data_IF_332363533047
#
_entry.id   IF_332363533047
#
_cell.length_a   1.000
_cell.length_b   1.000
_cell.length_c   1.000
_cell.angle_alpha   90.00
_cell.angle_beta   90.00
_cell.angle_gamma   90.00
#
_symmetry.space_group_name_H-M   'P 1'
#
loop_
_entity.id
_entity.type
_entity.pdbx_description
1 polymer ?
#
# COMPACT_ATOMS: atom_id res chain seq x y z
N UNK A 1 0.54 9.18 10.35
CA UNK A 1 0.26 8.91 9.52
C UNK A 1 -0.80 9.00 9.49
N UNK A 2 -2.27 9.09 10.31
CA UNK A 2 -3.21 9.82 10.38
C UNK A 2 -3.29 11.55 8.91
N UNK A 3 -2.52 12.22 9.67
CA UNK A 3 -2.18 13.74 9.08
C UNK A 3 -1.90 13.65 7.58
N UNK A 4 -1.16 12.63 7.27
CA UNK A 4 -0.67 12.85 5.63
C UNK A 4 -0.54 12.08 5.56
N UNK A 5 -0.06 10.58 5.71
CA UNK A 5 0.19 9.33 5.05
C UNK A 5 -0.80 8.73 4.61
N UNK A 6 -2.08 8.60 5.27
CA UNK A 6 -2.97 7.68 4.62
C UNK A 6 -4.10 8.64 3.87
N UNK A 7 -4.32 9.91 4.27
CA UNK A 7 -5.15 10.96 3.39
C UNK A 7 -4.12 11.17 1.68
N UNK A 8 -3.07 11.27 2.06
CA UNK A 8 -2.47 11.78 0.37
C UNK A 8 -2.77 10.56 -0.52
N UNK A 9 -2.13 9.40 -0.38
CA UNK A 9 -2.60 8.22 -1.61
C UNK A 9 -3.45 7.97 -2.05
N UNK A 10 -4.93 8.32 -0.74
CA UNK A 10 -6.44 7.69 -0.91
C UNK A 10 -7.03 8.64 -1.61
N UNK A 11 -6.39 10.46 -1.82
CA UNK A 11 -7.21 11.18 -2.82
C UNK A 11 -6.81 11.37 -3.84
N UNK A 12 -5.88 10.86 -4.11
CA UNK A 12 -4.96 10.50 -5.23
C UNK A 12 -5.56 9.38 -6.20
N UNK A 13 -5.32 8.04 -5.48
CA UNK A 13 -6.34 6.83 -6.22
C UNK A 13 -7.76 7.29 -6.39
N UNK A 14 -8.53 7.61 -5.10
CA UNK A 14 -9.59 7.70 -5.16
C UNK A 14 -10.57 8.38 -6.28
N UNK A 15 -9.44 9.79 -6.17
CA UNK A 15 -10.09 10.73 -7.67
C UNK A 15 -9.53 9.51 -8.95
N UNK A 16 -8.71 9.27 -9.28
CA UNK A 16 -8.24 8.55 -10.51
C UNK A 16 -9.64 8.10 -10.69
N UNK A 17 -9.99 6.74 -9.97
CA UNK A 17 -11.45 6.24 -9.28
C UNK A 17 -12.55 7.05 -9.88
N UNK A 18 -12.98 7.97 -9.31
CA UNK A 18 -13.80 9.23 -9.49
C UNK A 18 -14.64 9.16 -9.00
N UNK A 19 -13.95 8.20 -7.31
CA UNK A 19 -14.98 8.87 -6.05
C UNK A 19 -15.30 9.90 -5.63
N UNK A 20 -16.32 10.51 -5.73
CA UNK A 20 -16.26 11.88 -4.73
C UNK A 20 -15.46 11.86 -3.15
N UNK A 21 -14.86 13.00 -3.54
CA UNK A 21 -14.14 13.81 -1.91
C UNK A 21 -15.15 13.18 -0.72
N UNK A 22 -16.19 13.37 -0.80
CA UNK A 22 -17.30 13.22 0.72
C UNK A 22 -17.52 11.82 0.89
N UNK A 23 -16.87 10.71 0.14
CA UNK A 23 -16.96 9.44 -0.02
C UNK A 23 -15.45 8.56 0.38
N UNK A 24 -14.85 9.45 -0.01
CA UNK A 24 -13.16 9.46 0.72
C UNK A 24 -12.60 8.62 1.96
N UNK A 25 -13.27 9.02 3.19
CA UNK A 25 -13.41 8.66 4.52
C UNK A 25 -14.23 7.28 4.81
N UNK A 26 -15.23 7.14 3.96
CA UNK A 26 -16.05 5.33 4.00
C UNK A 26 -15.02 4.86 3.00
N UNK A 27 -14.46 5.15 2.22
CA UNK A 27 -13.48 3.98 1.80
C UNK A 27 -12.26 3.85 2.20
N UNK A 28 -11.54 4.77 2.68
CA UNK A 28 -10.52 4.19 3.74
C UNK A 28 -10.79 3.64 4.84
N UNK A 29 -12.40 3.62 5.66
CA UNK A 29 -12.59 2.80 6.41
C UNK A 29 -12.82 1.03 6.62
N UNK A 30 -13.62 1.15 5.25
CA UNK A 30 -13.63 0.17 4.47
C UNK A 30 -12.77 -1.05 4.31
N UNK A 31 -11.19 0.15 3.64
CA UNK A 31 -10.07 -0.49 3.76
C UNK A 31 -9.34 -1.28 4.72
N UNK A 32 -9.39 -0.30 5.54
CA UNK A 32 -8.78 -0.95 7.32
C UNK A 32 -9.30 -1.89 7.72
N UNK A 33 -11.02 -2.22 7.89
CA UNK A 33 -11.67 -3.24 8.56
C UNK A 33 -11.44 -4.08 7.02
N UNK A 34 -11.22 -4.30 5.95
CA UNK A 34 -10.91 -5.29 5.30
C UNK A 34 -9.09 -5.68 5.34
N UNK A 35 -8.46 -4.93 5.74
CA UNK A 35 -6.74 -5.73 5.78
C UNK A 35 -6.18 -5.32 7.04
N UNK A 36 -6.88 -4.59 7.88
CA UNK A 36 -6.65 -4.28 9.60
C UNK A 36 -7.28 -5.10 10.57
N UNK A 37 -8.57 -6.27 10.01
CA UNK A 37 -9.84 -6.48 10.62
C UNK A 37 -9.14 -6.94 12.11
N UNK A 38 -8.18 -7.37 12.43
CA UNK A 38 -7.97 -7.80 13.59
C UNK A 38 -6.42 -6.50 14.66
N UNK A 39 -6.85 -5.21 14.19
CA UNK A 39 -5.75 -4.45 14.77
C UNK A 39 -6.95 -3.71 15.83
N UNK A 40 -7.10 -3.32 16.88
CA UNK A 40 -7.92 -3.00 17.63
C UNK A 40 -7.82 -1.54 17.72
N UNK A 41 -7.38 -0.76 16.90
CA UNK A 41 -7.76 0.87 16.52
C UNK A 41 -8.32 0.54 15.37
N UNK A 42 -7.87 0.00 13.98
CA UNK A 42 -8.39 0.34 13.36
C UNK A 42 -9.14 -1.18 12.41
N UNK A 43 -10.04 -1.99 13.00
CA UNK A 43 -11.13 -2.80 12.90
C UNK A 43 -12.26 -2.08 12.80
N UNK A 44 -13.42 -2.72 12.45
CA UNK A 44 -14.78 -2.27 12.43
C UNK A 44 -15.16 -2.23 13.88
N UNK A 45 -15.85 -0.49 14.12
CA UNK A 45 -15.97 -0.25 15.36
C UNK A 45 -17.33 -1.42 16.48
N UNK A 46 -17.00 -1.97 17.42
CA UNK A 46 -17.83 -2.92 17.92
C UNK A 46 -17.38 -4.58 17.37
N UNK A 47 -16.82 -4.60 16.18
CA UNK A 47 -16.15 -6.01 16.44
C UNK A 47 -15.24 -6.53 17.43
N UNK A 48 -15.54 -7.99 17.74
CA UNK A 48 -14.75 -8.70 18.30
C UNK A 48 -13.53 -9.37 17.29
N UNK A 49 -12.72 -8.60 17.38
CA UNK A 49 -11.53 -9.03 16.43
C UNK A 49 -11.15 -10.31 16.86
N UNK A 50 -11.43 -11.13 17.87
CA UNK A 50 -10.77 -12.56 18.56
C UNK A 50 -11.44 -13.86 17.73
N UNK A 51 -13.17 -12.79 17.61
CA UNK A 51 -13.87 -13.92 17.05
C UNK A 51 -13.45 -14.58 15.25
N UNK A 52 -13.18 -15.57 15.27
CA UNK A 52 -13.54 -15.52 13.67
C UNK A 52 -14.73 -15.50 12.95
N UNK A 53 -15.70 -15.63 13.54
CA UNK A 53 -17.07 -15.08 13.05
C UNK A 53 -17.46 -14.06 13.02
N UNK A 54 -17.06 -12.92 13.91
CA UNK A 54 -16.70 -11.93 13.55
C UNK A 54 -16.59 -11.12 12.68
N UNK A 55 -14.73 -11.96 12.56
CA UNK A 55 -14.43 -11.34 11.37
C UNK A 55 -14.77 -11.54 9.87
N UNK A 56 -15.42 -12.94 9.77
CA UNK A 56 -16.36 -13.40 8.72
C UNK A 56 -17.06 -12.29 7.93
N UNK A 57 -18.06 -11.82 9.36
CA UNK A 57 -19.13 -10.98 8.76
C UNK A 57 -18.50 -9.69 8.72
N UNK A 58 -17.60 -9.37 9.40
CA UNK A 58 -16.75 -7.84 8.86
C UNK A 58 -16.52 -7.76 7.19
N UNK A 59 -15.92 -8.88 6.91
CA UNK A 59 -15.66 -8.82 5.34
C UNK A 59 -17.02 -8.98 4.68
N UNK A 60 -17.90 -9.70 5.16
CA UNK A 60 -19.22 -10.44 4.24
C UNK A 60 -20.14 -8.40 4.43
N UNK A 61 -19.67 -7.64 5.26
CA UNK A 61 -20.27 -6.03 5.12
C UNK A 61 -19.47 -5.14 4.48
N UNK A 62 -18.11 -5.55 4.50
CA UNK A 62 -17.13 -4.37 3.57
C UNK A 62 -17.36 -4.70 2.45
N UNK A 63 -17.45 -5.89 1.77
CA UNK A 63 -17.46 -6.69 0.44
C UNK A 63 -19.25 -6.08 -0.01
N UNK A 64 -19.91 -6.52 0.76
CA UNK A 64 -21.38 -5.89 0.36
C UNK A 64 -21.58 -4.09 0.45
N UNK A 65 -20.62 -3.55 1.48
CA UNK A 65 -20.73 -1.92 0.75
C UNK A 65 -19.73 -1.43 -0.18
N UNK A 66 -18.92 -2.38 -0.71
CA UNK A 66 -17.90 -2.04 -1.62
C UNK A 66 -19.20 -2.17 -3.04
N UNK A 67 -19.44 -3.07 -2.78
CA UNK A 67 -20.34 -3.71 -4.16
C UNK A 67 -21.37 -3.29 -4.81
N UNK A 68 -22.38 -2.54 -3.38
CA UNK A 68 -23.60 -1.46 -3.81
C UNK A 68 -22.92 -0.32 -4.20
N UNK A 69 -21.57 0.17 -3.67
CA UNK A 69 -21.27 1.88 -4.57
C UNK A 69 -20.80 1.11 -5.55
N UNK A 70 -19.95 0.41 -5.93
CA UNK A 70 -19.59 0.56 -7.01
C UNK A 70 -20.69 -0.43 -8.11
N UNK A 71 -21.78 -0.97 -7.73
CA UNK A 71 -22.44 -0.91 -8.93
C UNK A 71 -23.43 0.35 -9.57
N UNK A 72 -23.86 1.21 -8.63
CA UNK A 72 -23.93 2.98 -8.97
C UNK A 72 -23.45 3.04 -9.77
N UNK A 73 -21.77 3.26 -9.22
CA UNK A 73 -21.02 3.71 -10.10
C UNK A 73 -20.89 3.59 -11.48
N UNK A 74 -20.85 1.88 -11.69
CA UNK A 74 -20.74 1.36 -13.27
C UNK A 74 -21.98 1.78 -14.14
N UNK A 75 -22.94 1.44 -13.26
CA UNK A 75 -24.34 1.88 -14.09
C UNK A 75 -24.72 3.33 -14.56
N UNK A 76 -24.04 4.54 -13.77
CA UNK A 76 -23.42 5.91 -13.67
C UNK A 76 -22.76 6.07 -15.37
N UNK A 77 -21.47 5.43 -15.16
CA UNK A 77 -20.83 5.50 -16.24
C UNK A 77 -21.03 4.67 -16.95
N UNK A 78 -21.80 3.76 -17.54
CA UNK A 78 -22.16 3.33 -18.55
C UNK A 78 -23.15 3.80 -19.53
N UNK A 79 -23.68 4.61 -18.75
CA UNK A 79 -24.41 5.79 -19.47
C UNK A 79 -24.12 7.11 -19.77
N UNK A 80 -23.11 7.69 -18.92
CA UNK A 80 -22.66 8.99 -19.23
C UNK A 80 -21.33 8.55 -18.36
N UNK A 81 -20.00 8.29 -19.93
CA UNK A 81 -18.76 8.23 -19.39
C UNK A 81 -17.87 9.44 -19.00
N UNK A 82 -17.01 9.48 -18.02
CA UNK A 82 -15.75 10.78 -18.04
C UNK A 82 -14.71 10.14 -17.71
N UNK A 83 -13.82 10.80 -17.49
CA UNK A 83 -12.65 11.19 -17.67
C UNK A 83 -11.74 10.20 -16.44
N UNK A 84 -12.64 9.01 -15.71
CA UNK A 84 -12.08 8.21 -14.40
C UNK A 84 -11.65 6.71 -15.00
N UNK A 85 -11.46 5.70 -14.03
CA UNK A 85 -11.14 4.72 -14.28
C UNK A 85 -12.05 3.87 -13.99
N UNK A 86 -13.48 4.70 -13.40
CA UNK A 86 -14.38 3.27 -13.53
C UNK A 86 -14.90 3.38 -14.74
N UNK A 87 -14.93 4.56 -15.41
CA UNK A 87 -15.51 4.48 -17.12
C UNK A 87 -14.87 3.94 -17.86
N UNK A 88 -13.18 3.55 -17.62
CA UNK A 88 -12.68 2.91 -18.43
C UNK A 88 -12.92 1.12 -18.19
N UNK A 89 -13.42 0.89 -16.86
CA UNK A 89 -13.69 -0.27 -16.67
C UNK A 89 -14.91 -0.47 -16.53
N UNK A 90 -16.20 0.19 -16.64
CA UNK A 90 -17.32 -0.21 -17.18
C UNK A 90 -17.80 -0.28 -18.39
N UNK A 91 -17.08 0.14 -18.97
CA UNK A 91 -16.84 0.20 -20.65
C UNK A 91 -16.09 -1.09 -20.95
N UNK A 92 -15.02 -1.61 -20.66
CA UNK A 92 -13.81 -1.89 -20.96
C UNK A 92 -14.39 -3.45 -21.37
N UNK A 93 -13.37 -4.52 -22.60
CA UNK A 93 -13.34 -5.59 -22.69
C UNK A 93 -12.09 -6.57 -21.83
N UNK A 94 -12.43 -7.95 -21.93
CA UNK A 94 -11.69 -8.89 -21.92
C UNK A 94 -11.50 -9.89 -22.73
N UNK A 95 -10.30 -10.06 -23.84
CA UNK A 95 -10.66 -10.53 -25.01
C UNK A 95 -11.73 -10.58 -25.60
N UNK A 96 -12.05 -9.29 -26.09
CA UNK A 96 -13.02 -8.70 -26.68
C UNK A 96 -14.54 -8.62 -26.15
N UNK A 97 -14.44 -9.60 -25.28
CA UNK A 97 -15.86 -9.67 -24.51
C UNK A 97 -16.08 -8.41 -23.41
N UNK A 98 -17.44 -7.75 -23.54
CA UNK A 98 -17.74 -6.79 -22.27
C UNK A 98 -17.31 -7.73 -20.81
N UNK A 99 -16.92 -6.56 -19.90
CA UNK A 99 -16.68 -7.28 -18.80
C UNK A 99 -18.01 -7.83 -17.88
N UNK A 100 -17.88 -8.71 -17.25
CA UNK A 100 -19.39 -9.21 -16.12
C UNK A 100 -18.96 -7.98 -14.95
N UNK A 101 -20.01 -7.74 -14.60
CA UNK A 101 -20.36 -6.74 -13.69
C UNK A 101 -19.62 -7.52 -12.07
N UNK A 102 -19.67 -8.63 -11.89
CA UNK A 102 -18.54 -9.43 -10.56
C UNK A 102 -17.19 -9.03 -11.08
N UNK A 103 -16.72 -8.46 -12.04
CA UNK A 103 -14.97 -8.43 -12.76
C UNK A 103 -14.82 -6.87 -12.24
N UNK A 104 -15.92 -5.94 -13.15
CA UNK A 104 -15.78 -5.07 -12.61
C UNK A 104 -16.25 -4.19 -11.67
N UNK A 105 -16.38 -5.06 -10.68
CA UNK A 105 -16.67 -4.68 -9.29
C UNK A 105 -14.89 -5.07 -7.88
N UNK A 106 -14.69 -6.11 -9.01
CA UNK A 106 -13.37 -6.41 -8.56
C UNK A 106 -12.67 -5.77 -8.36
N UNK A 107 -12.38 -5.07 -10.15
CA UNK A 107 -11.45 -4.37 -10.12
C UNK A 107 -11.39 -3.25 -9.59
N UNK A 108 -12.23 -2.42 -8.60
CA UNK A 108 -12.82 -1.10 -8.43
C UNK A 108 -12.56 -1.36 -7.11
N UNK A 109 -12.94 -2.41 -6.52
CA UNK A 109 -12.76 -2.85 -5.09
C UNK A 109 -11.19 -3.01 -5.08
N UNK A 110 -10.06 -3.74 -5.60
CA UNK A 110 -8.92 -3.99 -5.83
C UNK A 110 -8.11 -2.44 -6.01
N UNK A 111 -8.58 -1.91 -6.98
CA UNK A 111 -7.64 -0.98 -7.11
C UNK A 111 -8.08 0.51 -5.99
N UNK A 112 -9.15 0.67 -5.36
CA UNK A 112 -9.33 1.47 -4.08
C UNK A 112 -8.59 0.91 -3.16
N UNK A 113 -8.49 -0.25 -2.49
CA UNK A 113 -8.08 -0.98 -1.44
C UNK A 113 -6.57 -1.16 -1.55
N UNK A 114 -5.98 -1.65 -2.58
CA UNK A 114 -4.55 -1.78 -2.73
C UNK A 114 -3.81 -0.81 -3.17
N UNK A 115 -4.24 0.66 -3.92
CA UNK A 115 -4.04 1.65 -4.03
C UNK A 115 -3.95 2.50 -3.21
N UNK A 116 -3.83 2.58 -2.10
CA UNK A 116 -3.64 3.89 -1.06
C UNK A 116 -2.95 3.21 -0.01
N UNK A 117 -3.39 2.44 0.53
CA UNK A 117 -2.81 1.73 2.33
C UNK A 117 -1.93 1.05 2.29
N UNK A 118 -1.01 0.46 1.07
CA UNK A 118 0.33 0.27 0.61
C UNK A 118 1.09 1.31 0.52
N UNK A 119 0.81 2.69 -0.35
CA UNK A 119 1.19 3.60 -0.25
C UNK A 119 1.62 4.48 1.00
N UNK A 120 0.16 4.53 1.47
CA UNK A 120 0.09 4.97 2.81
C UNK A 120 1.20 4.68 4.06
N UNK A 121 1.41 2.85 3.57
CA UNK A 121 2.44 2.54 5.16
C UNK A 121 3.59 2.47 4.45
N UNK A 122 4.28 3.24 3.13
CA UNK A 122 5.61 2.85 2.66
C UNK A 122 5.71 4.64 3.14
N UNK A 123 5.24 5.50 2.86
CA UNK A 123 5.06 6.82 3.17
C UNK A 123 5.42 7.06 4.46
N UNK A 124 4.21 6.62 5.49
CA UNK A 124 4.70 6.55 6.98
C UNK A 124 6.14 5.80 7.56
N UNK A 125 6.72 5.07 6.83
CA UNK A 125 7.39 4.12 6.98
C UNK A 125 9.06 5.44 6.26
N UNK A 126 8.96 5.65 5.73
CA UNK A 126 9.93 6.72 5.00
C UNK A 126 9.82 8.14 6.25
N UNK A 127 8.48 8.68 6.30
CA UNK A 127 8.56 9.59 7.32
C UNK A 127 9.42 9.23 8.67
N UNK A 128 8.81 8.04 9.11
CA UNK A 128 9.70 7.79 10.58
C UNK A 128 11.00 7.40 10.69
N UNK A 129 11.56 6.86 9.43
CA UNK A 129 13.00 6.51 9.08
C UNK A 129 13.46 7.89 9.62
N UNK A 130 13.29 8.88 8.58
CA UNK A 130 13.76 10.15 8.20
C UNK A 130 14.05 10.96 9.72
N UNK A 131 12.58 10.70 10.72
CA UNK A 131 12.48 11.47 11.99
C UNK A 131 13.49 10.59 12.76
N UNK A 132 14.15 9.04 13.15
CA UNK A 132 14.64 8.44 13.69
C UNK A 132 16.08 9.01 13.43
N UNK A 133 16.40 9.06 11.99
CA UNK A 133 17.75 9.71 11.92
C UNK A 133 18.22 10.98 11.33
N UNK A 134 18.61 12.26 12.13
CA UNK A 134 18.84 13.26 11.20
C UNK A 134 20.03 13.42 10.81
N UNK A 135 21.25 12.65 10.33
CA UNK A 135 22.06 12.71 9.47
C UNK A 135 21.29 11.83 8.23
N UNK A 136 20.62 11.25 8.05
CA UNK A 136 19.69 10.96 6.78
C UNK A 136 18.57 12.21 6.58
N UNK A 137 18.16 12.79 7.34
CA UNK A 137 17.53 13.86 7.04
C UNK A 137 18.23 14.80 6.54
N UNK A 138 19.13 15.49 7.55
CA UNK A 138 19.96 16.24 6.31
C UNK A 138 20.63 16.03 4.65
N UNK A 139 21.51 14.79 4.42
CA UNK A 139 21.60 13.56 3.26
C UNK A 139 20.59 13.85 2.40
N UNK A 140 19.41 13.44 2.71
CA UNK A 140 18.38 13.95 2.24
C UNK A 140 18.08 15.40 1.30
N UNK A 141 18.01 16.19 2.64
CA UNK A 141 17.86 17.92 2.03
C UNK A 141 18.54 18.28 1.50
N UNK A 142 20.15 17.94 1.71
CA UNK A 142 21.12 18.58 0.99
C UNK A 142 21.48 17.81 -0.30
N UNK A 143 20.74 16.36 -1.04
CA UNK A 143 20.87 16.15 -2.41
C UNK A 143 19.48 15.59 -2.75
N UNK A 144 18.50 16.48 -3.34
CA UNK A 144 17.42 16.04 -3.62
C UNK A 144 17.68 14.62 -5.04
N UNK A 145 18.77 14.63 -5.23
CA UNK A 145 19.14 13.60 -6.64
C UNK A 145 18.70 12.37 -6.24
N UNK A 146 19.07 11.86 -4.71
CA UNK A 146 18.70 10.88 -3.86
C UNK A 146 16.95 10.52 -3.58
N UNK A 147 16.01 11.51 -4.06
CA UNK A 147 14.94 10.97 -3.77
C UNK A 147 14.39 9.79 -4.36
N UNK A 148 14.74 9.69 -5.87
CA UNK A 148 14.56 8.35 -6.10
C UNK A 148 14.85 6.84 -5.49
N UNK A 149 16.01 7.03 -5.33
CA UNK A 149 16.95 5.80 -4.22
C UNK A 149 15.82 5.86 -2.98
N UNK A 150 15.66 7.10 -2.59
CA UNK A 150 15.22 6.89 -0.90
C UNK A 150 13.43 6.34 -1.34
N UNK A 151 13.23 6.41 -1.92
CA UNK A 151 11.40 5.66 -2.80
C UNK A 151 11.52 3.94 -2.99
N UNK A 152 12.54 3.59 -3.77
CA UNK A 152 12.98 2.18 -4.01
C UNK A 152 13.70 2.00 -2.33
N UNK A 153 14.43 2.56 -1.98
CA UNK A 153 14.87 1.71 -0.48
C UNK A 153 13.71 1.57 0.72
N UNK A 154 13.32 2.67 0.77
CA UNK A 154 11.70 3.09 1.94
C UNK A 154 10.80 1.56 1.35
N UNK A 155 10.46 1.44 0.01
CA UNK A 155 9.53 0.55 -0.27
C UNK A 155 10.35 -0.92 -0.14
N UNK A 156 11.58 -1.27 -0.21
CA UNK A 156 12.09 -2.07 -0.04
C UNK A 156 12.16 -2.64 1.94
N UNK A 157 12.60 -1.39 2.46
CA UNK A 157 12.42 -1.60 4.08
C UNK A 157 10.93 -1.59 4.44
N UNK A 158 10.03 -0.99 3.70
CA UNK A 158 8.37 -0.87 4.31
C UNK A 158 7.85 -2.29 4.25
N UNK A 159 8.04 -3.11 2.72
CA UNK A 159 7.18 -4.01 2.56
C UNK A 159 6.20 -4.27 3.14
N UNK A 160 5.00 -3.17 2.82
CA UNK A 160 3.96 -3.05 3.10
C UNK A 160 3.13 -4.57 2.98
N UNK A 161 2.51 -5.07 1.76
CA UNK A 161 2.39 -6.11 1.67
C UNK A 161 3.69 -7.71 1.84
N UNK A 162 3.34 -7.95 3.21
CA UNK A 162 3.94 -9.06 4.07
C UNK A 162 4.18 -10.47 2.99
N UNK A 163 3.48 -10.78 2.95
CA UNK A 163 2.68 -12.08 1.84
C UNK A 163 1.81 -12.00 0.67
N UNK A 164 2.23 -12.99 -0.02
CA UNK A 164 1.54 -14.34 -0.57
C UNK A 164 1.24 -15.45 -0.75
N UNK A 165 0.50 -16.11 -1.36
CA UNK A 165 0.90 -17.73 -1.34
C UNK A 165 0.36 -18.21 -2.60
N UNK A 166 0.86 -19.24 -2.98
CA UNK A 166 1.25 -19.98 -4.08
C UNK A 166 0.90 -21.74 -4.24
N UNK A 167 0.49 -22.24 -5.24
CA UNK A 167 0.11 -24.02 -4.60
C UNK A 167 0.85 -24.26 -5.88
N UNK A 168 1.49 -24.90 -5.38
CA UNK A 168 2.49 -25.54 -6.66
C UNK A 168 1.19 -26.49 -6.74
N UNK A 169 1.75 -26.60 -8.80
CA UNK A 169 0.56 -27.40 -9.85
C UNK A 169 2.00 -28.73 -10.35
N UNK A 170 2.76 -28.91 -9.64
CA UNK A 170 3.44 -30.19 -9.66
C UNK A 170 4.58 -30.66 -8.84
N UNK A 171 5.29 -31.53 -8.53
CA UNK A 171 6.55 -31.96 -7.43
C UNK A 171 7.62 -31.12 -8.15
N UNK A 172 8.05 -30.30 -7.37
CA UNK A 172 9.39 -29.64 -7.79
C UNK A 172 10.08 -29.41 -5.98
N UNK A 173 11.71 -29.70 -6.47
CA UNK A 173 12.79 -29.38 -5.84
C UNK A 173 13.61 -28.10 -5.67
N UNK A 174 13.39 -27.50 -4.57
CA UNK A 174 14.03 -25.85 -4.68
C UNK A 174 15.04 -26.20 -2.87
N UNK A 175 16.35 -25.54 -3.48
CA UNK A 175 16.97 -25.80 -2.61
C UNK A 175 17.37 -27.47 -2.06
N UNK A 176 16.81 -28.12 -2.28
CA UNK A 176 17.51 -29.63 -1.68
C UNK A 176 15.96 -29.91 -0.97
N UNK A 177 14.77 -29.13 -0.99
CA UNK A 177 13.43 -29.16 -0.20
C UNK A 177 12.57 -30.02 -1.19
N UNK A 178 12.10 -30.79 -1.03
CA UNK A 178 11.16 -31.38 -1.57
C UNK A 178 9.36 -30.23 -1.56
N UNK A 179 9.13 -30.38 -2.35
CA UNK A 179 7.87 -29.54 -2.80
C UNK A 179 6.81 -30.39 -3.66
N UNK A 180 5.64 -30.24 -3.03
CA UNK A 180 5.08 -31.94 -3.80
C UNK A 180 3.74 -30.98 -4.23
N UNK A 181 2.93 -31.28 -5.55
CA UNK A 181 1.77 -31.27 -5.94
C UNK A 181 0.27 -30.70 -4.87
N UNK A 182 0.35 -29.37 -4.74
CA UNK A 182 -0.74 -29.11 -3.87
C UNK A 182 -0.71 -28.53 -2.31
N UNK A 183 1.36 -28.53 -2.34
CA UNK A 183 1.85 -27.38 -1.22
C UNK A 183 1.30 -26.16 -1.48
N UNK A 184 0.92 -26.15 -0.30
CA UNK A 184 1.14 -24.20 -0.29
C UNK A 184 2.40 -23.79 0.43
N UNK A 185 2.70 -22.85 -0.74
CA UNK A 185 3.92 -22.29 -0.94
C UNK A 185 3.65 -20.53 0.15
N UNK A 186 4.35 -20.47 0.80
CA UNK A 186 4.55 -18.68 1.43
C UNK A 186 5.59 -17.92 1.42
N UNK A 187 5.39 -16.85 0.22
CA UNK A 187 6.28 -16.41 -0.25
C UNK A 187 6.40 -14.90 0.79
N UNK A 188 7.57 -15.11 1.53
CA UNK A 188 7.69 -14.18 2.74
C UNK A 188 8.35 -12.89 1.87
N UNK A 189 7.38 -11.42 1.63
CA UNK A 189 8.61 -10.68 1.17
C UNK A 189 8.95 -9.83 2.09
N UNK A 190 8.87 -9.34 3.29
CA UNK A 190 9.99 -9.13 4.31
C UNK A 190 10.97 -9.86 4.08
N UNK A 191 10.55 -10.83 4.43
CA UNK A 191 12.49 -11.82 4.36
C UNK A 191 12.93 -11.71 2.97
N UNK A 192 12.36 -11.86 2.13
CA UNK A 192 12.87 -11.64 0.43
C UNK A 192 13.75 -10.20 0.63
N UNK A 193 13.27 -9.39 0.90
CA UNK A 193 14.00 -7.72 1.16
C UNK A 193 14.65 -7.76 2.10
N UNK A 194 14.72 -8.52 2.72
CA UNK A 194 16.10 -8.55 3.80
C UNK A 194 16.88 -9.83 3.96
N UNK A 195 17.13 -10.59 2.29
CA UNK A 195 17.94 -11.49 2.46
C UNK A 195 19.38 -10.98 1.81
N UNK A 196 20.18 -11.78 3.31
CA UNK A 196 21.85 -11.68 2.86
C UNK A 196 22.21 -11.75 1.35
N UNK A 197 21.65 -12.88 0.87
CA UNK A 197 22.58 -13.11 -0.72
C UNK A 197 22.07 -12.10 -1.50
N UNK A 198 21.08 -11.22 -1.30
CA UNK A 198 20.03 -10.35 -2.79
C UNK A 198 20.83 -9.10 -1.62
N UNK A 199 20.49 -8.67 -0.67
CA UNK A 199 21.01 -7.29 -0.32
C UNK A 199 22.24 -7.40 0.85
N UNK A 200 23.46 -6.78 0.67
CA UNK A 200 24.55 -6.78 1.46
C UNK A 200 23.96 -5.58 2.29
N UNK A 201 24.25 -5.65 3.78
CA UNK A 201 23.94 -5.11 4.82
C UNK A 201 22.37 -5.03 4.50
N UNK A 202 21.56 -6.08 4.77
CA UNK A 202 20.07 -5.35 4.38
C UNK A 202 19.26 -4.98 5.57
N UNK A 203 19.70 -5.36 6.69
CA UNK A 203 19.13 -4.00 7.91
C UNK A 203 19.94 -2.80 7.92
N UNK A 204 20.16 -2.16 7.06
CA UNK A 204 20.49 -0.81 6.96
C UNK A 204 19.71 -0.52 5.74
N UNK A 205 19.21 0.89 6.63
CA UNK A 205 18.48 1.80 4.92
C UNK A 205 19.85 2.71 4.54
N UNK A 206 19.54 2.28 3.48
CA UNK A 206 20.57 3.25 2.22
C UNK A 206 19.75 3.87 1.19
N UNK A 207 19.47 4.95 1.23
CA UNK A 207 19.20 5.55 -0.03
C UNK A 207 19.95 5.63 -1.44
N UNK A 208 20.57 5.06 -1.38
CA UNK A 208 22.31 5.00 -2.32
C UNK A 208 22.28 3.46 -2.85
N UNK A 209 21.28 2.57 -2.47
CA UNK A 209 21.55 1.68 -2.42
C UNK A 209 21.32 1.28 -4.02
N UNK A 210 22.31 0.66 -4.44
CA UNK A 210 22.42 -0.25 -6.51
C UNK A 210 23.18 -1.40 -6.05
N UNK A 211 22.46 -2.61 -6.99
CA UNK A 211 21.44 -3.14 -7.00
C UNK A 211 20.32 -2.70 -6.30
N UNK A 212 18.84 -2.29 -6.23
CA UNK A 212 18.07 -2.26 -5.14
C UNK A 212 16.78 -3.15 -5.68
N UNK A 213 16.92 -4.33 -5.96
CA UNK A 213 15.91 -5.61 -6.41
C UNK A 213 15.26 -5.87 -5.55
N UNK A 214 14.62 -4.87 -4.78
CA UNK A 214 13.38 -5.56 -3.86
C UNK A 214 11.83 -6.09 -4.30
N UNK A 215 11.50 -6.98 -3.74
CA UNK A 215 10.41 -7.97 -4.49
C UNK A 215 8.99 -7.29 -3.75
N UNK A 216 8.96 -5.98 -3.26
CA UNK A 216 7.78 -4.93 -2.94
C UNK A 216 6.94 -4.68 -3.58
N UNK A 217 7.17 -4.97 -4.59
CA UNK A 217 5.95 -5.10 -6.01
C UNK A 217 5.78 -6.58 -6.12
N UNK A 218 6.12 -7.59 -6.11
CA UNK A 218 6.15 -8.54 -6.20
C UNK A 218 6.79 -9.01 -7.37
N UNK A 219 6.70 -10.06 -8.37
CA UNK A 219 7.76 -10.40 -9.39
C UNK A 219 6.88 -11.31 -10.37
N UNK A 220 7.15 -11.32 -11.68
CA UNK A 220 6.35 -11.79 -12.71
C UNK A 220 4.67 -11.82 -13.06
N UNK A 221 4.31 -12.09 -13.77
CA UNK A 221 2.48 -12.10 -14.28
C UNK A 221 1.97 -10.94 -13.29
N UNK A 222 2.26 -11.25 -11.73
CA UNK A 222 1.45 -10.76 -10.61
C UNK A 222 1.93 -9.97 -10.11
N UNK A 223 2.90 -8.75 -10.92
CA UNK A 223 3.80 -7.41 -10.49
C UNK A 223 2.89 -6.66 -10.54
N UNK A 224 2.81 -5.51 -9.36
CA UNK A 224 2.01 -4.73 -8.99
C UNK A 224 1.94 -4.02 -10.19
N UNK A 225 0.66 -3.55 -10.57
CA UNK A 225 0.01 -2.96 -11.51
C UNK A 225 0.15 -1.39 -11.47
N UNK A 226 0.26 -1.13 -9.80
CA UNK A 226 -0.11 0.76 -9.43
C UNK A 226 1.65 0.95 -9.53
N UNK A 227 2.73 0.43 -9.54
CA UNK A 227 4.24 0.18 -9.12
C UNK A 227 4.63 1.51 -9.85
N UNK A 228 4.06 1.90 -10.65
CA UNK A 228 5.13 3.44 -11.45
C UNK A 228 3.90 4.37 -10.75
N UNK A 229 2.64 4.69 -10.49
CA UNK A 229 1.83 5.35 -9.79
C UNK A 229 2.75 5.64 -8.43
N UNK A 230 2.70 4.74 -7.86
CA UNK A 230 3.06 4.90 -6.62
C UNK A 230 4.79 5.35 -6.59
N UNK A 231 5.21 5.14 -7.46
CA UNK A 231 6.64 5.75 -7.13
C UNK A 231 6.93 6.81 -7.63
N UNK A 232 5.87 7.48 -8.63
CA UNK A 232 5.74 8.85 -8.82
C UNK A 232 4.91 9.81 -7.56
N UNK A 233 3.98 8.81 -6.65
CA UNK A 233 3.30 9.80 -5.96
C UNK A 233 4.57 10.09 -4.78
N UNK A 234 5.04 8.95 -4.50
CA UNK A 234 6.06 9.04 -3.41
C UNK A 234 7.25 10.28 -3.67
N UNK A 235 7.23 9.86 -5.02
CA UNK A 235 8.44 10.72 -5.63
C UNK A 235 8.42 12.39 -4.93
N UNK A 236 6.96 12.78 -5.67
CA UNK A 236 6.45 14.09 -6.02
C UNK A 236 6.31 14.87 -4.59
N UNK A 237 5.43 13.53 -3.63
CA UNK A 237 5.62 14.11 -2.18
C UNK A 237 6.98 14.75 -1.22
N UNK A 238 8.19 13.67 -1.75
CA UNK A 238 9.21 13.94 -0.84
C UNK A 238 9.90 15.40 -1.96
N UNK A 239 9.83 15.53 -3.04
CA UNK A 239 10.00 16.59 -3.69
C UNK A 239 9.37 17.77 -3.03
N UNK A 240 8.22 17.91 -2.83
CA UNK A 240 7.84 18.90 -2.27
C UNK A 240 7.56 18.67 -0.87
N UNK A 241 7.68 17.85 0.09
CA UNK A 241 7.96 17.76 1.80
C UNK A 241 9.01 18.35 2.26
N UNK A 242 10.51 17.72 1.76
CA UNK A 242 11.82 17.63 2.05
C UNK A 242 12.09 19.00 2.06
N UNK A 243 11.90 20.42 0.89
CA UNK A 243 12.24 21.87 1.09
C UNK A 243 11.24 22.16 2.40
N UNK A 244 10.37 22.16 2.35
CA UNK A 244 9.30 22.80 3.24
C UNK A 244 10.00 22.40 4.91
N UNK A 245 10.32 21.22 5.39
CA UNK A 245 11.14 21.04 6.45
C UNK A 245 11.81 21.13 6.57
N UNK A 246 11.98 21.90 7.66
CA UNK A 246 13.56 22.52 8.47
C UNK A 246 13.91 21.50 9.49
N UNK A 247 13.09 20.87 10.26
CA UNK A 247 13.40 19.85 11.20
C UNK A 247 12.60 19.06 11.36
N UNK A 248 12.61 17.47 11.33
CA UNK A 248 11.40 16.40 11.95
C UNK A 248 12.45 15.79 13.15
N UNK A 249 11.44 14.89 13.84
CA UNK A 249 12.05 14.10 15.03
C UNK A 249 10.79 13.33 15.47
N UNK A 250 11.42 11.82 15.78
CA UNK A 250 10.25 11.52 16.64
C UNK A 250 9.94 12.35 17.87
N UNK A 251 8.50 12.34 18.31
CA UNK A 251 7.62 12.87 19.19
C UNK A 251 7.28 11.82 20.56
N UNK A 252 7.50 10.32 20.02
CA UNK A 252 7.14 9.36 20.76
C UNK A 252 7.46 7.80 20.22
N UNK A 253 6.94 7.21 20.70
CA UNK A 253 7.12 5.76 20.28
C UNK A 253 6.02 5.82 18.75
N UNK A 254 6.55 5.13 18.05
CA UNK A 254 5.51 4.68 16.86
C UNK A 254 4.76 3.48 17.06
N UNK A 255 3.71 3.07 16.22
CA UNK A 255 3.04 1.82 16.38
C UNK A 255 3.04 1.28 14.74
N UNK A 256 2.91 -0.11 14.81
CA UNK A 256 2.22 -0.73 13.30
C UNK A 256 0.74 -0.80 13.46
N UNK A 257 0.49 -1.12 12.86
CA UNK A 257 -1.01 -2.27 12.41
C UNK A 257 -0.66 -3.25 12.88
N UNK A 258 -1.69 -4.05 13.59
CA UNK A 258 -1.32 -5.91 13.98
C UNK A 258 -2.31 -6.20 12.55
N UNK A 259 -1.76 -6.75 11.24
CA UNK A 259 -2.18 -7.34 10.50
C UNK A 259 -1.04 -8.65 9.61
N UNK A 260 -1.56 -9.36 9.50
CA UNK A 260 -0.89 -10.46 8.30
C UNK A 260 -0.80 -10.04 7.00
N UNK A 261 -1.41 -9.06 6.69
CA UNK A 261 -1.51 -9.33 5.03
C UNK A 261 -0.59 -7.40 5.03
N UNK A 262 -1.34 -6.72 5.05
CA UNK A 262 -0.94 -5.36 4.81
C UNK A 262 -0.67 -4.47 6.03
N UNK A 263 0.60 -4.43 6.35
CA UNK A 263 1.43 -4.39 7.57
C UNK A 263 2.26 -2.74 7.07
N UNK A 264 1.97 -1.80 8.07
CA UNK A 264 2.73 -0.78 7.92
C UNK A 264 2.63 0.40 9.28
N UNK A 265 3.30 1.94 9.72
CA UNK A 265 3.03 2.40 10.66
C UNK A 265 1.76 2.98 10.76
N UNK A 266 0.60 2.60 11.88
CA UNK A 266 -0.75 3.05 12.02
C UNK A 266 -0.49 4.95 12.71
N UNK A 267 0.63 4.84 13.28
CA UNK A 267 0.74 6.15 14.08
C UNK A 267 2.72 6.35 14.31
N UNK A 268 2.84 7.59 14.21
CA UNK A 268 4.04 7.91 13.37
C UNK A 268 4.38 9.41 14.54
N UNK A 269 4.20 9.54 15.47
CA UNK A 269 4.64 10.74 16.55
C UNK A 269 5.85 11.69 15.85
N UNK A 270 5.75 13.00 15.55
CA UNK A 270 6.57 13.21 15.33
C UNK A 270 6.60 15.22 15.58
N UNK A 271 7.66 15.34 15.94
CA UNK A 271 7.86 16.62 16.24
C UNK A 271 8.51 17.40 14.55
N UNK A 272 7.84 18.42 13.98
CA UNK A 272 8.57 19.04 12.90
C UNK A 272 8.38 20.76 12.59
N UNK A 273 9.25 21.40 12.22
CA UNK A 273 9.59 23.01 12.01
C UNK A 273 9.34 23.25 10.27
N UNK A 274 8.34 24.14 9.81
CA UNK A 274 8.93 24.50 8.99
C UNK A 274 9.58 25.32 8.22
N UNK A 275 10.31 25.41 7.48
CA UNK A 275 10.83 26.90 6.59
C UNK A 275 10.54 27.94 6.73
N UNK A 276 10.66 29.23 6.66
CA UNK A 276 9.82 30.14 6.42
C UNK A 276 8.95 30.50 5.06
N UNK A 277 8.14 30.93 4.94
CA UNK A 277 7.48 31.02 3.53
C UNK A 277 8.08 31.97 2.95
N UNK A 278 8.83 31.89 2.07
CA UNK A 278 9.08 32.88 1.34
C UNK A 278 8.14 33.62 0.35
#
# INVERSE_FOLDING_TARGET
ATGLAFPYPAEVVLTLIGVPKKDHQKMLDLTHWLFTYADPDLCRPGANITDPAEIIKTWDIVYNEFKTYYESMIAERQQCPVNDLTSVIANGKIGGCPMTERNMISYLVIASTAGHDTTSATTAMGMWTLAEDPALFQKMKANPALIPGFVEETIRWASPVQQFTRSATEDYVLRGQQIKKGDLLYLSYISANRDEEAFPDPFTFDPERTPNRHVGFGYGPHICLGQHLARLEMKILWEELLPRLKSVSMAGTGKFAESEFVCGPKYVPINYTLEAAH
#
